data_IF_501947057192
#
_entry.id   IF_501947057192
#
_cell.length_a   1.000
_cell.length_b   1.000
_cell.length_c   1.000
_cell.angle_alpha   90.00
_cell.angle_beta   90.00
_cell.angle_gamma   90.00
#
_symmetry.space_group_name_H-M   'P 1'
#
loop_
_entity.id
_entity.type
_entity.pdbx_description
1 polymer ?
#
# COMPACT_ATOMS: atom_id res chain seq x y z
N UNK A 1 16.21 -7.11 -9.29
CA UNK A 1 15.51 -8.75 -10.02
C UNK A 1 14.19 -8.93 -9.39
N UNK A 2 13.86 -9.22 -10.68
CA UNK A 2 12.20 -9.70 -10.42
C UNK A 2 11.81 -11.32 -10.46
N UNK A 3 10.54 -11.56 -10.50
CA UNK A 3 10.09 -13.16 -10.66
C UNK A 3 8.87 -13.13 -11.24
N UNK A 4 8.97 -14.25 -12.26
CA UNK A 4 7.36 -14.61 -12.99
C UNK A 4 6.72 -16.26 -12.81
N UNK A 5 5.95 -15.88 -11.99
CA UNK A 5 5.30 -17.06 -11.30
C UNK A 5 4.31 -17.77 -12.56
N UNK A 6 4.77 -19.12 -12.93
CA UNK A 6 4.16 -19.49 -13.39
C UNK A 6 2.91 -20.81 -13.48
N UNK A 7 1.95 -20.50 -13.94
CA UNK A 7 0.88 -21.60 -13.07
C UNK A 7 0.91 -22.63 -13.82
N UNK A 8 -0.19 -23.71 -13.24
CA UNK A 8 -0.19 -25.32 -13.44
C UNK A 8 -0.83 -25.46 -14.52
N UNK A 9 -1.91 -25.05 -15.13
CA UNK A 9 -2.35 -24.75 -16.60
C UNK A 9 -1.90 -25.10 -18.11
N UNK A 10 -1.77 -26.13 -19.02
CA UNK A 10 -0.95 -26.64 -20.06
C UNK A 10 -0.54 -25.13 -20.56
N UNK A 11 -1.38 -23.97 -20.52
CA UNK A 11 -1.22 -22.68 -22.05
C UNK A 11 0.18 -22.06 -20.96
N UNK A 12 -0.02 -21.99 -19.17
CA UNK A 12 0.62 -21.59 -18.56
C UNK A 12 2.16 -22.10 -18.54
N UNK A 13 1.95 -23.34 -18.42
CA UNK A 13 3.72 -23.92 -18.92
C UNK A 13 4.03 -23.46 -19.92
N UNK A 14 3.08 -23.83 -21.39
CA UNK A 14 4.04 -23.13 -22.68
C UNK A 14 3.98 -21.90 -22.58
N UNK A 15 3.67 -20.93 -22.15
CA UNK A 15 3.79 -19.60 -22.09
C UNK A 15 5.73 -19.52 -21.07
N UNK A 16 5.22 -20.44 -19.94
CA UNK A 16 6.67 -20.37 -19.19
C UNK A 16 7.66 -20.89 -19.60
N UNK A 17 7.72 -21.33 -20.59
CA UNK A 17 8.83 -22.10 -21.54
C UNK A 17 9.04 -20.89 -22.53
N UNK A 18 8.18 -20.35 -23.09
CA UNK A 18 8.80 -19.33 -23.84
C UNK A 18 9.30 -18.18 -23.34
N UNK A 19 9.09 -17.75 -22.03
CA UNK A 19 9.32 -16.95 -21.45
C UNK A 19 11.39 -17.41 -20.81
N UNK A 20 11.58 -18.58 -20.42
CA UNK A 20 12.84 -19.01 -19.99
C UNK A 20 13.90 -19.38 -21.47
N UNK A 21 13.09 -19.37 -22.82
CA UNK A 21 13.71 -19.22 -23.67
C UNK A 21 14.36 -17.68 -24.14
N UNK A 22 13.40 -16.92 -23.74
CA UNK A 22 13.80 -15.26 -23.76
C UNK A 22 14.76 -14.89 -22.88
N UNK A 23 14.46 -15.51 -21.65
CA UNK A 23 15.40 -15.08 -20.34
C UNK A 23 16.60 -15.96 -21.16
N UNK A 24 16.68 -16.66 -21.68
CA UNK A 24 18.09 -17.45 -21.81
C UNK A 24 18.94 -16.53 -23.07
N UNK A 25 17.67 -16.20 -23.96
CA UNK A 25 17.93 -15.57 -25.22
C UNK A 25 19.03 -14.71 -24.91
N UNK A 26 18.04 -13.28 -24.47
CA UNK A 26 18.42 -11.94 -24.52
C UNK A 26 19.78 -11.97 -23.07
N UNK A 27 19.76 -12.81 -22.64
CA UNK A 27 21.29 -12.90 -21.11
C UNK A 27 20.05 -12.02 -20.08
N UNK A 28 18.75 -12.41 -19.38
CA UNK A 28 17.97 -11.66 -18.55
C UNK A 28 18.51 -12.67 -17.26
N UNK A 29 19.24 -12.67 -17.03
CA UNK A 29 19.79 -14.20 -15.72
C UNK A 29 20.24 -12.92 -14.81
N UNK A 30 19.94 -13.07 -13.17
CA UNK A 30 20.29 -12.28 -12.08
C UNK A 30 21.67 -12.55 -11.91
N UNK A 31 22.21 -11.52 -11.56
CA UNK A 31 23.72 -11.05 -10.82
C UNK A 31 23.76 -12.23 -9.38
N UNK A 32 24.95 -12.50 -9.39
CA UNK A 32 25.17 -13.52 -8.09
C UNK A 32 25.20 -12.88 -7.13
N UNK A 33 25.51 -11.74 -7.05
CA UNK A 33 25.47 -10.73 -5.80
C UNK A 33 23.65 -10.61 -5.42
N UNK A 34 23.14 -10.02 -6.84
CA UNK A 34 21.71 -9.85 -6.66
C UNK A 34 20.62 -11.12 -5.75
N UNK A 35 21.16 -12.38 -6.02
CA UNK A 35 21.06 -13.13 -5.95
C UNK A 35 21.34 -13.69 -4.30
N UNK A 36 21.94 -13.15 -4.01
CA UNK A 36 22.79 -13.37 -2.33
C UNK A 36 22.09 -12.42 -1.42
N UNK A 37 21.87 -10.93 -2.19
CA UNK A 37 21.09 -10.35 -1.20
C UNK A 37 19.28 -10.94 -1.14
N UNK A 38 18.59 -11.42 -2.25
CA UNK A 38 17.26 -11.61 -2.23
C UNK A 38 17.28 -12.80 -1.25
N UNK A 39 18.03 -13.85 -1.53
CA UNK A 39 18.19 -14.91 -0.32
C UNK A 39 18.68 -14.41 0.95
N UNK A 40 19.26 -13.55 1.10
CA UNK A 40 19.14 -12.85 2.60
C UNK A 40 18.07 -12.31 2.87
N UNK A 41 17.04 -11.54 2.01
CA UNK A 41 16.32 -10.83 2.51
C UNK A 41 15.06 -11.52 2.58
N UNK A 42 14.82 -12.72 1.94
CA UNK A 42 13.51 -13.38 1.86
C UNK A 42 13.89 -14.02 3.32
N UNK A 43 14.67 -14.56 3.53
CA UNK A 43 14.47 -15.24 5.34
C UNK A 43 13.70 -14.30 6.26
N UNK A 44 13.92 -12.88 6.11
CA UNK A 44 13.12 -11.98 7.18
C UNK A 44 11.35 -11.27 6.25
N UNK A 45 11.41 -11.92 5.21
CA UNK A 45 9.69 -11.64 4.61
C UNK A 45 8.62 -12.06 5.76
N UNK A 46 8.27 -12.96 6.60
CA UNK A 46 7.68 -13.67 6.81
C UNK A 46 7.24 -12.29 8.10
N UNK A 47 8.36 -11.81 8.99
CA UNK A 47 8.55 -11.20 9.98
C UNK A 47 8.13 -9.74 9.62
N UNK A 48 8.76 -9.21 8.47
CA UNK A 48 8.90 -8.15 7.95
C UNK A 48 7.06 -7.43 7.16
N UNK A 49 6.58 -9.01 7.33
CA UNK A 49 5.28 -8.50 6.27
C UNK A 49 4.22 -8.47 7.45
N UNK A 50 4.44 -9.40 8.84
CA UNK A 50 3.55 -9.17 9.86
C UNK A 50 3.46 -7.76 10.46
N UNK A 51 4.54 -6.98 10.46
CA UNK A 51 5.29 -6.07 10.87
C UNK A 51 3.98 -4.46 10.05
N UNK A 52 4.08 -5.14 8.74
CA UNK A 52 3.71 -4.14 7.52
C UNK A 52 2.13 -4.20 7.80
N UNK A 53 1.75 -5.04 7.60
CA UNK A 53 0.14 -5.58 7.95
C UNK A 53 0.01 -5.02 9.25
N UNK A 54 0.29 -5.09 10.26
CA UNK A 54 -0.18 -4.55 12.03
C UNK A 54 -0.14 -2.91 11.59
N UNK A 55 0.76 -2.42 11.28
CA UNK A 55 1.24 -0.90 10.74
C UNK A 55 0.21 -0.16 9.84
N UNK A 56 -0.59 -0.93 8.64
CA UNK A 56 -1.26 -0.84 7.72
C UNK A 56 -2.71 -0.60 8.25
N UNK A 57 -2.62 -1.84 9.20
CA UNK A 57 -4.50 -1.74 9.88
C UNK A 57 -4.76 -0.68 10.78
N UNK A 58 -3.20 -0.83 11.64
CA UNK A 58 -3.09 0.52 12.82
C UNK A 58 -3.60 2.10 12.14
N UNK A 59 -2.82 2.41 10.49
CA UNK A 59 -3.24 3.76 10.46
C UNK A 59 -4.56 3.39 9.52
N UNK A 60 -5.28 2.63 9.06
CA UNK A 60 -5.77 2.53 8.29
C UNK A 60 -7.74 2.32 9.38
N UNK A 61 -7.24 2.18 10.31
CA UNK A 61 -8.61 2.28 11.71
C UNK A 61 -8.56 3.52 11.98
N UNK A 62 -7.17 4.65 11.88
CA UNK A 62 -6.90 5.75 12.43
C UNK A 62 -7.68 6.86 10.96
N UNK A 63 -7.27 6.46 10.24
CA UNK A 63 -7.47 7.44 8.93
C UNK A 63 -8.91 7.22 8.47
N UNK A 64 -9.66 5.85 9.07
CA UNK A 64 -11.42 6.03 8.95
C UNK A 64 -11.76 6.56 10.11
N UNK A 65 -11.61 6.86 10.83
CA UNK A 65 -12.20 7.80 12.44
C UNK A 65 -11.53 9.12 12.41
N UNK A 66 -10.38 9.36 11.09
CA UNK A 66 -10.33 11.05 10.91
C UNK A 66 -11.58 12.27 10.57
N UNK A 67 -11.59 13.17 10.90
CA UNK A 67 -12.32 14.04 10.41
C UNK A 67 -11.70 14.94 9.01
N UNK A 68 -10.19 14.24 8.77
CA UNK A 68 -9.84 14.72 7.85
C UNK A 68 -9.63 14.10 6.10
N UNK A 69 -10.47 12.97 6.44
CA UNK A 69 -10.28 11.36 5.13
C UNK A 69 -11.46 11.51 4.79
N UNK A 70 -11.92 11.47 3.63
CA UNK A 70 -13.43 11.18 3.41
C UNK A 70 -13.88 9.50 3.20
N UNK A 71 -12.52 9.20 2.89
CA UNK A 71 -12.64 7.81 2.38
C UNK A 71 -11.47 6.70 2.49
N UNK A 72 -11.34 5.74 2.66
CA UNK A 72 -10.05 4.70 3.21
C UNK A 72 -10.21 3.30 2.82
N UNK A 73 -9.35 3.15 1.95
CA UNK A 73 -9.56 1.80 0.98
C UNK A 73 -8.16 0.74 1.88
N UNK A 74 -8.60 -0.04 2.56
CA UNK A 74 -7.83 -1.15 2.99
C UNK A 74 -8.58 -2.60 2.62
N UNK A 75 -8.43 -3.80 2.27
CA UNK A 75 -9.14 -4.70 2.53
C UNK A 75 -8.93 -5.74 3.98
N UNK A 76 -8.17 -5.01 4.77
CA UNK A 76 -7.93 -5.40 6.07
C UNK A 76 -9.38 -4.94 7.03
N UNK A 77 -10.16 -3.64 6.81
CA UNK A 77 -11.18 -3.20 7.28
C UNK A 77 -12.09 -4.08 7.27
N UNK A 78 -12.82 -4.36 8.48
CA UNK A 78 -14.22 -4.98 7.77
C UNK A 78 -15.27 -4.54 7.21
N UNK A 79 -15.41 -3.06 7.25
CA UNK A 79 -16.22 -2.33 5.94
C UNK A 79 -15.74 -2.25 4.60
N UNK A 80 -14.57 -2.64 4.20
CA UNK A 80 -14.05 -2.79 2.93
C UNK A 80 -15.23 -3.77 2.34
N UNK A 81 -15.62 -3.96 1.34
CA UNK A 81 -16.39 -5.03 0.46
C UNK A 81 -15.86 -6.22 0.29
N UNK A 82 -14.36 -6.27 -0.05
CA UNK A 82 -13.30 -7.46 -0.05
C UNK A 82 -12.99 -7.84 0.77
N UNK A 83 -13.66 -7.70 2.26
CA UNK A 83 -12.54 -8.10 3.68
C UNK A 83 -12.71 -9.46 3.85
N UNK A 84 -14.11 -10.50 3.46
CA UNK A 84 -14.01 -11.74 3.46
C UNK A 84 -13.13 -12.19 2.27
N UNK A 85 -13.03 -11.86 1.30
CA UNK A 85 -12.21 -12.38 0.40
C UNK A 85 -10.50 -12.22 0.35
N UNK A 86 -10.36 -11.03 1.27
CA UNK A 86 -9.33 -10.73 1.85
C UNK A 86 -8.46 -11.68 3.02
N UNK A 87 -9.28 -12.35 3.23
CA UNK A 87 -9.33 -13.63 4.85
C UNK A 87 -9.03 -14.80 3.83
N UNK A 88 -9.54 -15.12 2.74
CA UNK A 88 -9.79 -15.80 2.14
C UNK A 88 -8.68 -16.35 1.31
N UNK A 89 -7.42 -15.07 0.92
CA UNK A 89 -6.82 -15.45 0.02
C UNK A 89 -5.65 -15.46 0.68
N UNK A 90 -5.94 -15.10 2.36
CA UNK A 90 -4.49 -15.64 3.08
C UNK A 90 -3.92 -16.85 2.87
N UNK A 91 -2.86 -17.12 3.10
CA UNK A 91 -1.49 -18.53 2.72
C UNK A 91 -2.38 -18.93 4.43
N UNK A 92 -2.13 -20.48 4.70
CA UNK A 92 -2.71 -21.06 5.80
C UNK A 92 -1.94 -20.29 6.80
N UNK A 93 -1.13 -19.90 6.49
CA UNK A 93 0.30 -19.70 7.77
C UNK A 93 -0.21 -18.59 7.65
N UNK A 94 -0.66 -17.80 7.26
CA UNK A 94 -0.74 -16.18 7.77
C UNK A 94 -2.63 -16.59 8.44
N UNK A 95 -3.19 -17.16 7.50
CA UNK A 95 -4.58 -16.99 8.61
C UNK A 95 -4.47 -17.92 10.01
N UNK A 96 -3.67 -18.93 9.95
CA UNK A 96 -2.99 -19.27 11.57
C UNK A 96 -2.54 -17.67 12.90
N UNK A 97 -1.87 -17.05 12.13
CA UNK A 97 -1.19 -16.08 12.70
C UNK A 97 -2.55 -14.79 13.08
N UNK A 98 -3.46 -14.73 11.78
CA UNK A 98 -4.43 -13.32 12.31
C UNK A 98 -5.62 -14.36 13.38
N UNK A 99 -5.88 -15.45 12.97
CA UNK A 99 -6.74 -16.21 14.03
C UNK A 99 -6.34 -15.90 15.57
N UNK A 100 -4.77 -15.93 15.44
CA UNK A 100 -4.32 -16.39 16.34
C UNK A 100 -4.40 -14.34 17.72
N UNK A 101 -4.62 -13.20 17.05
CA UNK A 101 -4.83 -12.28 16.91
C UNK A 101 -5.79 -11.98 18.04
N UNK A 102 -5.94 -11.23 19.01
CA UNK A 102 -6.90 -11.04 20.04
C UNK A 102 -8.28 -10.24 19.07
N UNK A 103 -7.79 -9.27 18.69
CA UNK A 103 -8.96 -8.90 17.73
C UNK A 103 -9.72 -8.99 16.64
N UNK A 104 -9.03 -10.62 16.02
CA UNK A 104 -9.31 -11.27 14.80
C UNK A 104 -10.23 -12.62 15.30
N UNK A 105 -11.49 -12.81 15.14
CA UNK A 105 -12.03 -14.19 15.74
C UNK A 105 -12.67 -14.75 14.25
N UNK A 106 -11.76 -15.58 13.90
CA UNK A 106 -12.25 -16.58 12.69
C UNK A 106 -12.59 -15.52 10.95
N UNK A 107 -11.51 -14.56 11.42
CA UNK A 107 -12.00 -13.61 9.90
C UNK A 107 -13.08 -12.63 9.86
N UNK A 108 -13.96 -12.82 11.02
CA UNK A 108 -14.30 -11.73 11.42
C UNK A 108 -13.90 -10.05 11.82
N UNK A 109 -14.61 -8.90 11.31
CA UNK A 109 -13.43 -7.85 11.59
C UNK A 109 -12.42 -7.26 10.82
N UNK A 110 -11.77 -6.75 12.01
CA UNK A 110 -10.68 -5.92 10.81
C UNK A 110 -9.34 -6.94 11.40
N UNK A 111 -8.76 -6.92 9.97
CA UNK A 111 -8.04 -7.86 10.22
C UNK A 111 -6.58 -7.33 8.85
N UNK A 112 -5.52 -7.45 9.68
CA UNK A 112 -4.19 -6.86 9.05
C UNK A 112 -3.81 -7.88 7.71
N UNK A 113 -3.60 -6.78 6.54
CA UNK A 113 -3.55 -7.57 5.30
C UNK A 113 -2.53 -6.83 4.34
N UNK A 114 -1.73 -6.90 4.06
CA UNK A 114 -0.47 -6.67 3.40
C UNK A 114 -0.21 -5.15 4.01
N UNK A 115 0.62 -4.45 3.39
CA UNK A 115 1.33 -3.03 4.16
C UNK A 115 0.57 -2.14 3.02
N UNK A 116 -0.21 -2.20 2.20
CA UNK A 116 -0.41 -1.10 1.23
C UNK A 116 -1.77 -0.80 1.70
N UNK A 117 -2.23 0.19 1.74
CA UNK A 117 -3.64 1.17 1.74
C UNK A 117 -3.71 2.40 0.96
N UNK A 118 -5.10 2.89 0.90
CA UNK A 118 -5.11 4.39 0.40
C UNK A 118 -6.34 4.87 0.87
N UNK A 119 -6.47 6.60 0.54
CA UNK A 119 -7.25 7.03 1.22
C UNK A 119 -7.38 8.33 0.64
N UNK A 120 -9.04 9.41 0.25
CA UNK A 120 -9.11 10.31 -0.16
C UNK A 120 -9.18 11.24 0.99
N UNK A 121 -8.72 12.45 0.76
CA UNK A 121 -9.08 13.41 1.29
C UNK A 121 -10.47 14.36 0.98
N UNK A 122 -11.35 15.06 1.58
CA UNK A 122 -12.57 15.48 1.21
C UNK A 122 -12.27 15.94 -0.31
N UNK A 123 -13.60 16.01 -1.32
CA UNK A 123 -13.38 16.64 -2.67
C UNK A 123 -13.19 18.17 -2.40
N UNK A 124 -13.04 18.92 -1.30
CA UNK A 124 -13.16 20.10 -1.55
C UNK A 124 -11.75 20.58 -1.56
N UNK A 125 -11.00 19.80 -1.60
CA UNK A 125 -9.32 19.92 -0.38
C UNK A 125 -8.86 20.14 -2.23
N UNK A 126 -8.05 21.20 -2.01
CA UNK A 126 -7.15 22.14 -2.73
C UNK A 126 -6.09 21.26 -3.51
N UNK A 127 -5.29 21.27 -4.66
CA UNK A 127 -4.13 20.46 -4.57
C UNK A 127 -2.70 21.00 -3.50
N UNK A 128 -3.33 22.67 -3.21
CA UNK A 128 -1.87 23.08 -2.16
C UNK A 128 -2.17 21.82 -1.01
N UNK A 129 -3.18 21.99 -0.53
CA UNK A 129 -3.23 20.55 0.41
C UNK A 129 -2.80 19.43 0.29
N UNK A 130 -3.30 18.94 -0.79
CA UNK A 130 -2.21 17.58 -1.16
C UNK A 130 -0.90 17.65 -1.47
N UNK A 131 -0.23 18.84 -2.18
CA UNK A 131 1.21 19.08 -2.17
C UNK A 131 1.85 19.06 -0.34
N UNK A 132 1.36 19.65 0.65
CA UNK A 132 0.88 19.97 1.85
C UNK A 132 0.94 18.56 2.60
N UNK A 133 0.23 17.56 2.24
CA UNK A 133 0.59 16.28 3.24
C UNK A 133 1.65 15.93 2.54
N UNK A 134 1.77 15.44 1.30
CA UNK A 134 2.81 14.79 1.06
C UNK A 134 4.06 15.36 1.23
N UNK A 135 4.44 16.41 1.23
CA UNK A 135 5.79 17.18 1.82
C UNK A 135 6.10 17.53 2.56
N UNK A 136 4.91 17.15 4.08
CA UNK A 136 5.16 17.67 5.24
C UNK A 136 5.35 16.39 6.41
N UNK A 137 5.08 15.07 6.10
CA UNK A 137 5.59 14.15 7.01
C UNK A 137 7.30 13.90 6.72
N UNK A 138 7.46 13.33 7.84
CA UNK A 138 9.14 13.20 8.09
C UNK A 138 9.88 11.94 8.24
N UNK A 139 8.62 10.70 8.70
CA UNK A 139 8.69 9.42 8.37
C UNK A 139 8.25 8.34 6.96
N UNK A 140 7.30 9.18 6.52
CA UNK A 140 6.94 9.20 5.54
C UNK A 140 7.89 9.67 4.15
N UNK A 141 8.61 9.00 3.21
CA UNK A 141 9.45 9.14 2.36
C UNK A 141 8.16 9.34 1.22
N UNK A 142 8.24 10.18 0.58
CA UNK A 142 7.31 10.81 -1.04
C UNK A 142 8.20 9.96 -1.93
N UNK A 143 7.85 8.81 -2.33
CA UNK A 143 8.43 7.90 -3.53
C UNK A 143 7.27 6.74 -4.47
N UNK A 144 7.46 6.62 -5.00
CA UNK A 144 6.63 5.66 -5.82
C UNK A 144 7.04 4.20 -5.79
N UNK A 145 7.69 3.77 -4.99
CA UNK A 145 8.39 2.71 -4.69
C UNK A 145 7.48 2.01 -3.71
N UNK A 146 7.39 0.91 -3.36
CA UNK A 146 6.29 -0.12 -2.14
C UNK A 146 6.87 -1.18 -1.53
N UNK A 147 6.22 -1.56 -0.22
CA UNK A 147 6.96 -2.91 0.06
C UNK A 147 7.89 -2.78 0.81
N UNK A 148 8.54 -1.69 1.04
CA UNK A 148 10.17 -1.44 1.44
C UNK A 148 9.94 -1.32 2.83
N UNK A 149 11.31 -1.44 3.74
CA UNK A 149 11.31 -1.35 5.24
C UNK A 149 10.58 0.10 5.57
N UNK A 150 10.79 0.90 4.53
CA UNK A 150 10.35 2.23 4.87
C UNK A 150 9.01 2.34 4.54
N UNK A 151 7.88 3.40 5.11
CA UNK A 151 6.80 4.02 5.16
C UNK A 151 6.87 5.45 4.15
N UNK A 152 6.38 5.00 3.06
CA UNK A 152 6.18 5.89 1.63
C UNK A 152 4.54 6.38 1.54
N UNK A 153 4.70 7.71 0.86
CA UNK A 153 3.28 8.03 0.14
C UNK A 153 3.64 8.53 -0.99
N UNK A 154 2.63 8.43 -2.26
CA UNK A 154 2.04 8.59 -3.00
C UNK A 154 1.13 9.27 -3.24
N UNK A 155 1.02 10.27 -4.54
CA UNK A 155 -0.08 10.89 -5.18
C UNK A 155 -0.12 9.89 -7.18
N UNK A 156 -0.54 8.89 -7.04
CA UNK A 156 -0.21 7.93 -8.16
C UNK A 156 -0.96 8.81 -9.58
N UNK A 157 -1.39 9.43 -9.93
CA UNK A 157 -2.61 10.02 -10.70
C UNK A 157 -1.58 11.31 -11.27
N UNK A 158 -0.40 11.67 -10.32
CA UNK A 158 0.46 12.55 -10.85
C UNK A 158 2.06 12.16 -11.15
N UNK A 159 2.31 11.03 -10.28
CA UNK A 159 3.97 10.51 -9.97
C UNK A 159 3.53 9.22 -10.86
N UNK A 160 3.58 8.16 -10.60
CA UNK A 160 3.22 6.80 -11.67
C UNK A 160 2.29 7.23 -13.28
N UNK A 161 1.00 7.67 -13.18
CA UNK A 161 0.15 7.89 -13.84
C UNK A 161 -0.19 8.81 -14.52
N UNK A 162 0.70 10.06 -14.40
CA UNK A 162 0.92 11.22 -14.91
C UNK A 162 0.54 11.11 -16.43
N UNK A 163 1.36 10.24 -17.25
CA UNK A 163 1.81 10.18 -18.65
C UNK A 163 0.05 9.08 -18.99
N UNK A 164 -0.73 9.07 -18.82
CA UNK A 164 -2.58 8.33 -18.68
C UNK A 164 -3.48 9.65 -18.41
N UNK A 165 -4.38 9.88 -19.87
CA UNK A 165 -5.10 10.41 -20.13
C UNK A 165 -5.99 10.74 -18.78
N UNK A 166 -6.05 12.16 -18.07
CA UNK A 166 -7.50 12.27 -16.89
C UNK A 166 -8.79 11.85 -16.84
N UNK A 167 -8.98 11.44 -17.88
CA UNK A 167 -10.54 10.82 -18.14
C UNK A 167 -10.27 9.08 -17.82
N UNK A 168 -9.10 8.65 -18.14
CA UNK A 168 -8.93 7.09 -17.48
C UNK A 168 -8.09 7.46 -16.53
N UNK A 169 -7.55 8.37 -16.04
CA UNK A 169 -7.01 8.23 -14.78
C UNK A 169 -8.33 8.43 -13.64
N UNK A 170 -9.64 9.11 -13.85
CA UNK A 170 -10.95 9.06 -13.55
C UNK A 170 -11.77 8.45 -13.26
N UNK A 171 -12.08 7.39 -14.32
CA UNK A 171 -12.10 6.00 -14.68
C UNK A 171 -11.40 5.15 -13.75
N UNK A 172 -10.43 5.16 -13.24
CA UNK A 172 -9.75 4.67 -12.33
C UNK A 172 -9.39 4.80 -10.91
N UNK A 173 -10.94 5.69 -10.99
CA UNK A 173 -10.86 6.31 -9.33
C UNK A 173 -9.41 6.87 -9.07
N UNK A 174 -8.38 7.25 -9.39
CA UNK A 174 -6.99 7.10 -9.03
C UNK A 174 -7.03 8.98 -8.52
N UNK A 175 -7.67 9.95 -9.45
CA UNK A 175 -7.48 11.27 -8.66
C UNK A 175 -7.99 11.59 -7.37
N UNK A 176 -6.93 12.45 -6.89
CA UNK A 176 -6.75 12.36 -5.20
C UNK A 176 -6.11 11.53 -4.33
N UNK A 177 -6.17 10.28 -4.81
CA UNK A 177 -5.89 8.74 -4.75
C UNK A 177 -4.58 9.44 -3.88
N UNK A 178 -4.43 8.92 -2.33
CA UNK A 178 -3.71 9.00 -1.71
C UNK A 178 -3.06 7.29 -1.58
N UNK A 179 -2.16 6.47 -1.81
CA UNK A 179 -1.41 5.59 -1.54
C UNK A 179 -0.54 5.79 -0.75
N UNK A 180 -0.14 4.58 0.53
CA UNK A 180 0.20 4.72 1.44
C UNK A 180 0.95 3.15 1.36
N UNK A 181 2.30 3.00 1.21
CA UNK A 181 3.16 1.72 1.82
C UNK A 181 3.64 1.82 3.16
N UNK A 182 2.64 1.05 4.15
CA UNK A 182 3.34 0.76 5.67
C UNK A 182 5.17 0.53 5.88
N UNK A 183 5.50 0.88 6.34
CA UNK A 183 6.77 0.14 6.78
C UNK A 183 7.10 -0.05 7.88
N UNK A 184 7.97 -0.37 8.73
CA UNK A 184 8.27 -1.25 9.88
C UNK A 184 8.47 -0.71 11.01
N UNK A 185 8.49 0.89 10.98
CA UNK A 185 8.35 1.51 11.77
C UNK A 185 7.78 1.64 12.68
N UNK A 186 8.06 2.37 14.12
CA UNK A 186 6.94 2.12 15.21
C UNK A 186 5.48 2.85 14.33
N UNK A 187 4.17 1.69 14.76
CA UNK A 187 2.89 2.26 14.20
C UNK A 187 2.20 3.50 14.92
N UNK A 188 2.52 3.88 16.01
CA UNK A 188 2.41 5.06 16.79
C UNK A 188 2.79 6.37 16.22
N UNK A 189 3.85 5.76 15.71
CA UNK A 189 5.21 7.33 15.24
C UNK A 189 4.47 7.66 13.76
N UNK A 190 4.41 6.57 12.88
CA UNK A 190 3.77 6.82 11.84
C UNK A 190 2.88 7.79 11.44
N UNK A 191 1.26 7.13 12.74
CA UNK A 191 0.14 7.60 12.98
C UNK A 191 0.43 9.17 13.37
N UNK A 192 0.85 9.50 14.30
CA UNK A 192 1.39 10.84 14.80
C UNK A 192 1.80 11.62 13.25
N UNK A 193 3.09 11.25 13.17
CA UNK A 193 3.42 12.10 11.62
C UNK A 193 2.38 12.20 10.07
N UNK A 194 1.50 11.35 10.07
CA UNK A 194 0.79 10.98 9.08
C UNK A 194 -0.50 11.79 9.73
N UNK A 195 -0.94 11.72 10.87
CA UNK A 195 -2.07 13.27 11.61
C UNK A 195 -1.44 14.28 11.28
N UNK A 196 -0.29 14.96 11.90
CA UNK A 196 0.09 16.29 11.69
C UNK A 196 0.22 16.65 10.30
N UNK A 197 0.57 16.03 9.17
CA UNK A 197 0.80 16.32 7.88
C UNK A 197 -0.86 16.53 8.03
N UNK A 198 -1.60 15.25 7.59
CA UNK A 198 -3.38 16.28 7.37
C UNK A 198 -4.24 16.86 8.06
N UNK A 199 -3.62 17.50 9.45
CA UNK A 199 -3.75 18.55 10.14
C UNK A 199 -3.53 19.92 9.22
N UNK A 200 -2.06 20.33 8.53
CA UNK A 200 -1.61 20.94 8.16
C UNK A 200 -1.91 20.98 6.78
N UNK A 201 -2.73 20.30 5.91
CA UNK A 201 -3.29 19.99 4.88
C UNK A 201 -4.95 20.60 5.18
N UNK A 202 -4.99 20.29 5.96
CA UNK A 202 -6.29 21.24 6.48
C UNK A 202 -6.25 22.70 7.08
N UNK A 203 -5.69 22.58 7.57
CA UNK A 203 -4.73 23.82 7.71
C UNK A 203 -4.73 25.23 6.69
N UNK A 204 -4.43 24.72 5.25
CA UNK A 204 -4.13 25.06 4.28
C UNK A 204 -5.29 25.34 3.53
N UNK A 205 -6.47 24.37 3.66
CA UNK A 205 -7.83 24.33 2.74
C UNK A 205 -8.29 25.09 3.53
N UNK A 206 -8.64 26.23 4.69
CA UNK A 206 -8.94 26.82 5.31
C UNK A 206 -8.40 27.81 5.12
N UNK A 207 -7.59 28.15 4.49
CA UNK A 207 -6.63 29.61 4.02
C UNK A 207 -6.66 30.14 2.67
N UNK A 208 -7.00 28.49 1.81
CA UNK A 208 -6.78 28.62 0.28
C UNK A 208 -8.58 28.94 -0.36
N UNK A 209 -9.07 28.18 0.51
CA UNK A 209 -10.89 28.37 0.65
C UNK A 209 -11.92 28.41 1.61
N UNK A 210 -11.87 29.70 2.01
CA UNK A 210 -12.47 29.61 3.78
C UNK A 210 -13.80 29.50 3.27
N UNK A 211 -14.44 28.50 4.21
CA UNK A 211 -15.79 28.28 4.12
C UNK A 211 -16.50 29.66 4.38
N UNK A 212 -17.54 29.88 3.87
CA UNK A 212 -18.24 30.68 4.28
C UNK A 212 -18.99 31.16 5.30
#
# INVERSE_FOLDING_TARGET
>A
MGAAIIGETAEAQAFGAKLKFLQNAVGAVPSPHDCYLVQRSIKTLSLRMKAHSINALYIAQKLAKSPYVSHVIYPGLASHPANSLAYESLSSEAKKWVDGLPETKGGAGDIPYGGMLSFYLPSSSSPEALDMLLTSPRLFALAESLGGVESLLELPSVMTHGSVPEEDRKALGIEGLVRVSAGIEEAVDLWEDLEEALKKAYDVDLTVCPTP
#
